data_IF_874120340074
#
_entry.id   IF_874120340074
#
_cell.length_a   1.000
_cell.length_b   1.000
_cell.length_c   1.000
_cell.angle_alpha   90.00
_cell.angle_beta   90.00
_cell.angle_gamma   90.00
#
_symmetry.space_group_name_H-M   'P 1'
#
loop_
_entity.id
_entity.type
_entity.pdbx_description
1 polymer ?
#
# COMPACT_ATOMS: atom_id res chain seq x y z
N UNK A 1 -10.86 -13.13 18.59
CA UNK A 1 -10.28 -11.88 17.56
C UNK A 1 -10.90 -12.03 16.55
N UNK A 2 -10.90 -10.93 15.37
CA UNK A 2 -11.50 -10.98 14.09
C UNK A 2 -10.43 -11.39 13.44
N UNK A 3 -11.07 -12.81 12.27
CA UNK A 3 -9.82 -12.25 11.35
C UNK A 3 -9.33 -11.65 10.62
N UNK A 4 -7.85 -11.51 10.06
CA UNK A 4 -7.97 -10.21 9.42
C UNK A 4 -6.82 -11.29 8.71
N UNK A 5 -6.97 -10.33 6.95
CA UNK A 5 -6.11 -10.99 6.20
C UNK A 5 -5.95 -9.36 5.15
N UNK A 6 -5.02 -10.09 4.07
CA UNK A 6 -4.44 -8.93 3.26
C UNK A 6 -5.15 -9.72 2.06
N UNK A 7 -5.45 -8.87 0.89
CA UNK A 7 -5.87 -9.04 -0.42
C UNK A 7 -5.19 -7.73 -1.25
N UNK A 8 -5.03 -8.59 -2.61
CA UNK A 8 -4.42 -7.53 -3.82
C UNK A 8 -3.81 -8.29 -4.77
N UNK A 9 -3.23 -7.27 -6.18
CA UNK A 9 -3.04 -7.80 -7.32
C UNK A 9 -1.73 -8.53 -7.39
N UNK A 10 -0.99 -8.31 -6.66
CA UNK A 10 0.04 -8.76 -5.81
C UNK A 10 0.02 -10.63 -5.71
N UNK A 11 -0.89 -10.67 -5.48
CA UNK A 11 -1.37 -12.52 -5.55
C UNK A 11 -2.56 -13.19 -5.56
N UNK A 12 -2.65 -13.62 -7.12
CA UNK A 12 -3.67 -14.58 -7.28
C UNK A 12 -4.71 -13.07 -8.32
N UNK A 13 -4.34 -11.87 -8.48
CA UNK A 13 -5.11 -10.84 -8.52
C UNK A 13 -6.31 -10.65 -7.89
N UNK A 14 -6.60 -10.97 -6.73
CA UNK A 14 -7.51 -10.38 -5.63
C UNK A 14 -7.98 -12.07 -5.37
N UNK A 15 -7.56 -12.86 -5.66
CA UNK A 15 -8.35 -14.18 -5.35
C UNK A 15 -7.56 -14.91 -4.19
N UNK A 16 -6.71 -14.77 -3.96
CA UNK A 16 -5.66 -15.35 -3.03
C UNK A 16 -5.34 -14.36 -1.82
N UNK A 17 -6.24 -14.59 -0.76
CA UNK A 17 -6.20 -13.72 0.66
C UNK A 17 -5.03 -14.24 1.33
N UNK A 18 -4.28 -13.37 2.08
CA UNK A 18 -3.08 -14.20 2.91
C UNK A 18 -3.79 -13.29 4.65
N UNK A 19 -3.81 -14.84 5.08
CA UNK A 19 -3.84 -14.41 6.98
C UNK A 19 -2.93 -13.43 7.50
N UNK A 20 -3.45 -12.62 8.17
CA UNK A 20 -2.34 -11.53 8.88
C UNK A 20 -2.04 -12.44 10.39
N UNK A 21 -0.91 -12.25 11.12
CA UNK A 21 -0.65 -12.73 12.05
C UNK A 21 -0.78 -11.84 12.59
N UNK A 22 -1.22 -11.55 14.36
CA UNK A 22 -1.38 -11.04 14.98
C UNK A 22 -0.59 -10.78 16.14
N UNK A 23 0.28 -9.88 16.04
CA UNK A 23 1.46 -9.58 16.71
C UNK A 23 1.28 -8.10 17.90
N UNK A 24 0.25 -8.40 18.45
CA UNK A 24 0.14 -7.59 20.05
C UNK A 24 -1.10 -6.59 19.72
N UNK A 25 -1.59 -6.11 20.81
CA UNK A 25 -2.69 -5.03 20.93
C UNK A 25 -3.71 -5.28 19.88
N UNK A 26 -3.80 -4.19 18.71
CA UNK A 26 -4.93 -4.35 17.75
C UNK A 26 -4.01 -4.26 16.46
N UNK A 27 -2.58 -4.79 16.57
CA UNK A 27 -1.68 -4.54 15.46
C UNK A 27 -1.79 -6.32 14.80
N UNK A 28 -1.57 -6.38 13.29
CA UNK A 28 -1.35 -7.55 12.48
C UNK A 28 -0.40 -7.13 11.74
N UNK A 29 0.13 -7.94 11.10
CA UNK A 29 1.29 -8.08 10.02
C UNK A 29 1.27 -9.15 9.26
N UNK A 30 1.70 -8.88 7.77
CA UNK A 30 1.82 -9.74 6.92
C UNK A 30 2.96 -9.23 6.56
N UNK A 31 4.36 -10.56 6.03
CA UNK A 31 5.24 -10.18 5.69
C UNK A 31 5.53 -10.74 3.90
N UNK A 32 5.89 -9.96 3.19
CA UNK A 32 5.37 -10.13 1.65
C UNK A 32 6.69 -9.56 1.04
N UNK A 33 7.82 -10.61 -0.11
CA UNK A 33 8.32 -10.88 -0.62
C UNK A 33 7.68 -10.04 -1.97
N UNK A 34 7.88 -8.94 -2.84
CA UNK A 34 7.11 -8.22 -4.06
C UNK A 34 8.56 -7.69 -4.67
N UNK A 35 8.17 -8.38 -6.03
CA UNK A 35 8.61 -7.29 -7.14
C UNK A 35 8.70 -5.72 -6.84
N UNK A 36 9.89 -4.97 -7.90
CA UNK A 36 9.83 -3.43 -7.91
C UNK A 36 8.50 -3.19 -8.47
N UNK A 37 7.44 -2.30 -8.11
CA UNK A 37 6.10 -2.25 -8.89
C UNK A 37 5.05 -1.42 -7.59
N UNK A 38 3.77 -0.67 -8.51
CA UNK A 38 3.06 -0.26 -7.72
C UNK A 38 1.72 -1.52 -7.62
N UNK A 39 1.33 -1.53 -6.68
CA UNK A 39 0.49 -2.75 -5.92
C UNK A 39 -0.93 -2.31 -5.30
N UNK A 40 -2.10 -2.96 -5.71
CA UNK A 40 -3.30 -2.34 -4.86
C UNK A 40 -3.47 -2.79 -4.23
N UNK A 41 -4.51 -2.79 -2.79
CA UNK A 41 -4.73 -4.47 -2.08
C UNK A 41 -5.97 -3.62 -1.34
N UNK A 42 -6.21 -4.43 -0.18
CA UNK A 42 -7.64 -4.10 0.25
C UNK A 42 -7.20 -5.21 1.92
N UNK A 43 -7.76 -4.69 2.92
CA UNK A 43 -7.74 -6.01 3.80
C UNK A 43 -9.42 -6.81 4.09
N UNK A 44 -9.16 -7.99 4.52
CA UNK A 44 -10.70 -8.34 4.82
C UNK A 44 -10.73 -8.45 6.38
N UNK A 45 -11.46 -7.77 7.12
CA UNK A 45 -11.67 -7.72 8.71
C UNK A 45 -12.94 -8.34 9.10
N UNK A 46 -12.95 -9.83 9.73
CA UNK A 46 -14.47 -10.56 9.81
C UNK A 46 -15.12 -10.44 9.02
N UNK A 47 -14.95 -10.77 7.95
CA UNK A 47 -15.16 -10.90 6.26
C UNK A 47 -15.82 -9.94 5.53
N UNK A 48 -15.99 -8.63 5.83
CA UNK A 48 -15.67 -7.63 5.48
C UNK A 48 -14.44 -7.19 4.51
N UNK A 49 -14.49 -6.69 3.73
CA UNK A 49 -13.91 -5.71 2.70
C UNK A 49 -13.23 -4.56 3.48
N UNK A 50 -12.53 -3.79 3.40
CA UNK A 50 -12.26 -2.58 4.06
C UNK A 50 -10.68 -2.05 3.32
N UNK A 51 -10.64 -0.88 2.94
CA UNK A 51 -9.08 -0.17 3.24
C UNK A 51 -8.96 0.42 4.11
N UNK A 52 -7.75 1.24 3.93
CA UNK A 52 -7.25 1.90 5.72
C UNK A 52 -7.47 3.32 4.99
N UNK A 53 -8.09 4.38 5.55
CA UNK A 53 -7.98 6.05 5.22
C UNK A 53 -7.18 6.74 5.82
N UNK A 54 -5.83 5.74 5.92
CA UNK A 54 -4.52 6.61 6.68
C UNK A 54 -3.88 6.52 5.66
N UNK A 55 -3.51 5.67 4.71
CA UNK A 55 -2.75 5.34 3.68
C UNK A 55 -3.08 5.21 2.49
N UNK A 56 -1.95 5.93 1.62
CA UNK A 56 -2.49 5.97 0.12
C UNK A 56 -3.50 4.87 -0.59
N UNK A 57 -4.12 6.00 -1.39
CA UNK A 57 -5.60 5.55 -1.56
C UNK A 57 -5.63 5.87 -3.16
N UNK A 58 -5.89 4.85 -4.06
CA UNK A 58 -6.97 5.03 -5.43
C UNK A 58 -7.56 4.35 -5.59
N UNK A 59 -8.80 4.89 -6.55
CA UNK A 59 -9.79 4.78 -7.29
C UNK A 59 -9.65 3.94 -8.34
N UNK A 60 -10.26 2.99 -8.87
CA UNK A 60 -10.46 2.14 -10.00
C UNK A 60 -11.29 2.58 -10.44
N UNK A 61 -11.10 2.18 -11.58
CA UNK A 61 -12.52 2.02 -13.29
C UNK A 61 -13.71 1.87 -12.63
N UNK A 62 -14.02 1.02 -11.56
CA UNK A 62 -15.51 0.51 -11.14
C UNK A 62 -15.41 1.09 -9.85
N UNK A 63 -15.32 2.25 -9.47
CA UNK A 63 -15.18 3.23 -8.24
C UNK A 63 -14.96 2.54 -7.12
N UNK A 64 -14.09 1.29 -6.92
CA UNK A 64 -13.80 0.89 -5.97
C UNK A 64 -12.52 1.43 -5.18
N UNK A 65 -12.30 1.82 -3.87
CA UNK A 65 -11.42 2.36 -3.14
C UNK A 65 -10.67 1.12 -2.80
N UNK A 66 -9.73 1.52 -3.14
CA UNK A 66 -8.38 0.53 -2.67
C UNK A 66 -6.76 1.23 -2.29
N UNK A 67 -6.68 0.70 -1.19
CA UNK A 67 -4.89 0.54 -1.14
C UNK A 67 -3.84 0.65 -1.76
N UNK A 68 -3.06 1.71 -2.17
CA UNK A 68 -1.62 1.37 -2.89
C UNK A 68 -0.29 1.72 -2.24
N UNK A 69 0.63 0.81 -2.63
CA UNK A 69 1.87 0.69 -2.40
C UNK A 69 2.60 0.24 -3.25
N UNK A 70 4.22 1.45 -3.53
CA UNK A 70 5.07 1.50 -4.63
C UNK A 70 6.01 0.71 -3.67
N UNK A 71 6.87 -0.36 -4.44
CA UNK A 71 7.82 -1.10 -3.87
C UNK A 71 9.23 -0.58 -5.17
N UNK A 72 10.01 -0.56 -4.48
CA UNK A 72 11.28 0.24 -5.43
C UNK A 72 11.73 1.24 -5.62
N UNK A 73 10.85 2.81 -5.23
CA UNK A 73 11.02 3.66 -5.06
C UNK A 73 11.02 4.41 -4.03
N UNK A 74 12.20 4.90 -3.31
CA UNK A 74 13.09 5.91 -3.00
C UNK A 74 13.67 7.10 -4.22
N UNK A 75 13.03 7.57 -4.86
CA UNK A 75 13.67 8.73 -5.63
C UNK A 75 13.59 9.90 -4.50
N UNK A 76 14.92 10.12 -3.88
CA UNK A 76 15.00 11.58 -3.15
C UNK A 76 16.27 12.09 -4.31
N UNK A 77 15.00 13.60 -4.61
CA UNK A 77 16.07 14.09 -5.88
C UNK A 77 16.04 15.56 -4.53
N UNK A 78 16.86 15.84 -3.58
CA UNK A 78 17.29 17.26 -3.54
C UNK A 78 17.53 18.38 -4.59
N UNK A 79 16.69 19.06 -4.98
CA UNK A 79 16.64 20.39 -5.50
C UNK A 79 17.44 21.61 -4.93
N UNK A 80 19.01 21.67 -5.30
CA UNK A 80 19.23 22.81 -4.53
C UNK A 80 19.21 23.94 -6.24
N UNK A 81 18.69 25.40 -5.43
CA UNK A 81 17.96 26.18 -6.52
C UNK A 81 19.58 26.62 -7.06
N UNK A 82 20.07 26.87 -8.38
CA UNK A 82 20.78 27.66 -8.92
C UNK A 82 20.60 29.16 -8.41
N UNK A 83 22.17 29.21 -7.67
CA UNK A 83 22.30 30.97 -6.80
C UNK A 83 21.99 31.44 -8.21
N UNK A 84 21.47 32.80 -7.77
CA UNK A 84 21.18 34.14 -8.28
C UNK A 84 22.64 34.46 -9.07
N UNK A 85 23.12 34.41 -10.02
CA UNK A 85 24.10 35.39 -11.40
C UNK A 85 23.26 36.81 -11.11
N UNK A 86 24.31 37.36 -10.30
CA UNK A 86 23.91 38.83 -10.38
C UNK A 86 25.03 39.18 -12.18
N UNK A 87 24.41 39.60 -12.62
CA UNK A 87 24.76 40.17 -14.00
C UNK A 87 25.33 41.42 -13.35
N UNK A 88 26.85 41.70 -13.59
CA UNK A 88 27.50 43.07 -13.34
C UNK A 88 26.51 44.16 -14.77
#
# INVERSE_FOLDING_TARGET
>A
GQEVQLVGDFRGNWNEPIKAVHVGGPKYAVDLRLPQGKYNYKFIVGGQWRHSTTLPTETDQWGNMNNVIWIGDVASAKFESPARQHVK
#
